data_IF_806390097199
#
_entry.id   IF_806390097199
#
_cell.length_a   1.000
_cell.length_b   1.000
_cell.length_c   1.000
_cell.angle_alpha   90.00
_cell.angle_beta   90.00
_cell.angle_gamma   90.00
#
_symmetry.space_group_name_H-M   'P 1'
#
loop_
_entity.id
_entity.type
_entity.pdbx_description
1 polymer ?
#
# COMPACT_ATOMS: atom_id res chain seq x y z
N UNK A 1 -3.26 25.91 -43.10
CA UNK A 1 -2.53 24.94 -43.15
C UNK A 1 -2.06 24.19 -41.76
N UNK A 2 -3.35 24.42 -40.72
CA UNK A 2 -2.83 23.77 -39.73
C UNK A 2 -3.75 22.92 -38.97
N UNK A 3 -5.28 22.54 -39.89
CA UNK A 3 -5.91 21.41 -39.51
C UNK A 3 -5.66 19.88 -39.42
N UNK A 4 -5.12 20.27 -40.60
CA UNK A 4 -4.80 18.57 -40.69
C UNK A 4 -3.83 17.74 -39.42
N UNK A 5 -3.31 18.51 -38.71
CA UNK A 5 -2.34 17.77 -37.67
C UNK A 5 -3.24 17.35 -36.38
N UNK A 6 -4.60 18.31 -36.19
CA UNK A 6 -5.20 17.26 -35.05
C UNK A 6 -6.14 16.70 -35.14
N UNK A 7 -6.31 16.20 -36.23
CA UNK A 7 -7.39 15.22 -37.11
C UNK A 7 -6.77 13.94 -37.27
N UNK A 8 -5.36 13.52 -37.31
CA UNK A 8 -4.16 12.25 -37.48
C UNK A 8 -4.11 12.02 -35.95
N UNK A 9 -3.83 12.95 -35.09
CA UNK A 9 -3.49 12.49 -33.94
C UNK A 9 -4.76 11.75 -33.13
N UNK A 10 -6.20 12.26 -33.47
CA UNK A 10 -7.25 11.63 -32.94
C UNK A 10 -7.08 10.30 -33.88
N UNK A 11 -7.26 10.11 -34.97
CA UNK A 11 -7.34 8.51 -35.30
C UNK A 11 -5.90 7.76 -35.11
N UNK A 12 -4.61 8.27 -34.83
CA UNK A 12 -3.71 7.16 -34.42
C UNK A 12 -4.04 6.77 -32.90
N UNK A 13 -4.48 7.67 -32.09
CA UNK A 13 -4.75 7.67 -30.37
C UNK A 13 -6.10 6.19 -30.42
N UNK A 14 -7.03 6.56 -31.28
CA UNK A 14 -8.10 5.71 -31.80
C UNK A 14 -7.56 4.36 -31.57
N UNK A 15 -6.68 4.00 -32.87
CA UNK A 15 -6.01 2.94 -33.30
C UNK A 15 -4.98 2.58 -32.38
N UNK A 16 -4.32 3.32 -31.37
CA UNK A 16 -3.58 2.57 -30.33
C UNK A 16 -4.41 1.99 -29.42
N UNK A 17 -5.57 2.76 -29.28
CA UNK A 17 -6.56 2.42 -28.13
C UNK A 17 -7.22 0.89 -28.79
N UNK A 18 -7.82 0.83 -29.82
CA UNK A 18 -8.27 -0.28 -29.99
C UNK A 18 -7.00 -1.38 -29.79
N UNK A 19 -6.16 -1.45 -30.64
CA UNK A 19 -4.90 -2.49 -30.65
C UNK A 19 -4.69 -3.35 -29.24
N UNK A 20 -4.55 -1.88 -28.17
CA UNK A 20 -4.47 -2.47 -26.68
C UNK A 20 -5.35 -3.10 -26.26
N UNK A 21 -7.06 -2.74 -26.47
CA UNK A 21 -7.95 -3.54 -26.22
C UNK A 21 -8.40 -4.81 -27.10
N UNK A 22 -7.64 -4.78 -27.82
CA UNK A 22 -7.68 -5.99 -28.96
C UNK A 22 -6.43 -6.79 -28.31
N UNK A 23 -5.49 -6.49 -27.66
CA UNK A 23 -4.26 -7.56 -27.23
C UNK A 23 -4.52 -7.98 -25.73
N UNK A 24 -5.80 -7.11 -25.24
CA UNK A 24 -6.21 -7.66 -23.50
C UNK A 24 -7.31 -8.40 -23.65
N UNK A 25 -7.98 -8.10 -25.21
CA UNK A 25 -8.82 -9.44 -25.20
C UNK A 25 -7.86 -10.65 -26.04
N UNK A 26 -7.12 -10.78 -26.48
CA UNK A 26 -6.40 -11.94 -26.96
C UNK A 26 -5.66 -12.80 -25.74
N UNK A 27 -5.50 -11.85 -25.03
CA UNK A 27 -4.03 -12.32 -23.52
C UNK A 27 -5.30 -12.94 -22.78
N UNK A 28 -6.97 -12.04 -22.46
CA UNK A 28 -7.79 -13.32 -21.92
C UNK A 28 -8.29 -14.29 -22.13
N UNK A 29 -8.38 -14.46 -23.74
CA UNK A 29 -8.86 -15.67 -24.09
C UNK A 29 -7.85 -16.79 -24.44
N UNK A 30 -6.78 -16.68 -24.22
CA UNK A 30 -5.77 -17.50 -24.59
C UNK A 30 -4.37 -17.68 -23.69
N UNK A 31 -3.96 -16.78 -23.14
CA UNK A 31 -2.89 -16.79 -21.81
C UNK A 31 -3.40 -17.01 -20.93
N UNK A 32 -4.92 -16.41 -20.29
CA UNK A 32 -5.87 -16.94 -18.95
C UNK A 32 -6.44 -17.52 -20.04
N UNK A 33 -6.54 -18.34 -20.28
CA UNK A 33 -7.18 -19.38 -20.42
C UNK A 33 -6.87 -20.98 -20.04
N UNK A 34 -5.49 -21.08 -20.12
CA UNK A 34 -4.64 -22.00 -19.96
C UNK A 34 -3.88 -21.98 -18.78
N UNK A 35 -3.85 -23.28 -17.75
CA UNK A 35 -3.56 -22.90 -16.59
C UNK A 35 -1.99 -22.38 -16.27
N UNK A 36 -1.55 -23.61 -17.42
CA UNK A 36 0.10 -23.49 -17.58
C UNK A 36 0.96 -22.56 -17.76
N UNK A 37 0.00 -21.63 -18.84
CA UNK A 37 0.51 -20.32 -19.40
C UNK A 37 0.03 -19.26 -18.24
N UNK A 38 -1.18 -19.31 -17.74
CA UNK A 38 -1.46 -18.05 -16.47
C UNK A 38 -0.12 -18.54 -15.59
N UNK A 39 0.34 -19.15 -14.92
CA UNK A 39 1.15 -19.76 -14.20
C UNK A 39 2.40 -18.87 -14.44
N UNK A 40 3.08 -19.12 -15.61
CA UNK A 40 4.23 -18.54 -16.58
C UNK A 40 4.05 -17.02 -16.44
N UNK A 41 2.62 -16.25 -16.77
CA UNK A 41 3.01 -15.22 -16.60
C UNK A 41 2.47 -14.39 -15.46
N UNK A 42 1.66 -15.30 -14.56
CA UNK A 42 1.65 -14.48 -13.25
C UNK A 42 3.88 -14.44 -12.48
N UNK A 43 3.89 -15.19 -12.72
CA UNK A 43 5.57 -15.03 -12.51
C UNK A 43 6.54 -14.38 -12.81
N UNK A 44 6.47 -14.16 -13.97
CA UNK A 44 7.00 -12.84 -15.14
C UNK A 44 6.39 -11.63 -14.88
N UNK A 45 4.87 -11.49 -14.58
CA UNK A 45 4.42 -10.43 -14.42
C UNK A 45 4.89 -9.75 -12.73
N UNK A 46 4.89 -10.21 -12.12
CA UNK A 46 5.97 -10.17 -11.07
C UNK A 46 7.28 -9.58 -10.83
N UNK A 47 7.55 -10.31 -11.51
CA UNK A 47 9.44 -9.69 -12.02
C UNK A 47 9.68 -8.82 -12.55
N UNK A 48 9.02 -8.78 -13.56
CA UNK A 48 9.75 -7.50 -14.92
C UNK A 48 8.75 -6.87 -15.25
N UNK A 49 7.07 -6.66 -15.15
CA UNK A 49 6.36 -6.02 -15.44
C UNK A 49 5.62 -5.28 -14.54
N UNK A 50 5.46 -5.60 -13.46
CA UNK A 50 5.26 -4.53 -12.03
C UNK A 50 6.14 -3.66 -11.99
N UNK A 51 7.77 -3.79 -12.30
CA UNK A 51 9.26 -2.72 -12.44
C UNK A 51 8.67 -1.30 -13.30
N UNK A 52 7.93 -2.41 -14.92
CA UNK A 52 8.21 -1.08 -15.66
C UNK A 52 7.13 -0.57 -15.84
N UNK A 53 5.66 -0.76 -15.21
CA UNK A 53 4.04 -0.73 -14.44
C UNK A 53 4.79 0.55 -13.62
N UNK A 54 5.34 1.20 -12.83
CA UNK A 54 5.86 1.55 -12.02
C UNK A 54 6.49 3.15 -12.25
N UNK A 55 7.43 2.68 -13.45
CA UNK A 55 8.26 3.87 -14.34
C UNK A 55 7.19 4.36 -15.10
N UNK A 56 6.25 3.68 -15.56
CA UNK A 56 5.31 3.91 -16.84
C UNK A 56 4.23 5.11 -16.62
N UNK A 57 3.81 5.64 -17.79
CA UNK A 57 3.08 7.37 -17.52
C UNK A 57 1.90 6.52 -17.95
N UNK A 58 1.25 5.02 -18.67
CA UNK A 58 -0.09 4.98 -19.35
C UNK A 58 -0.86 4.74 -18.09
N UNK A 59 -2.41 5.35 -17.83
CA UNK A 59 -3.38 5.22 -17.49
C UNK A 59 -3.57 3.83 -17.53
N UNK A 60 -3.95 2.94 -15.70
CA UNK A 60 -4.34 1.82 -15.51
C UNK A 60 -5.45 1.09 -16.47
N UNK A 61 -6.11 1.83 -16.92
CA UNK A 61 -7.26 0.93 -17.61
C UNK A 61 -6.65 0.28 -18.54
N UNK A 62 -6.06 0.33 -19.32
CA UNK A 62 -5.11 0.67 -20.63
C UNK A 62 -3.91 -0.04 -20.31
N UNK A 63 -3.92 -0.58 -19.26
CA UNK A 63 -2.34 -1.40 -18.85
C UNK A 63 -2.62 -2.66 -18.32
N UNK A 64 -2.03 -3.92 -18.60
CA UNK A 64 -1.94 -5.33 -18.54
C UNK A 64 -2.25 -5.49 -16.99
N UNK A 65 -1.79 -4.45 -15.78
CA UNK A 65 -2.39 -4.26 -14.50
C UNK A 65 -3.75 -4.64 -14.42
N UNK A 66 -4.63 -3.92 -15.09
CA UNK A 66 -5.87 -3.97 -14.85
C UNK A 66 -6.60 -5.77 -14.90
N UNK A 67 -5.30 -6.55 -15.87
CA UNK A 67 -6.18 -7.84 -15.90
C UNK A 67 -5.85 -8.75 -14.62
N UNK A 68 -5.03 -8.27 -13.94
CA UNK A 68 -4.67 -9.27 -12.17
C UNK A 68 -5.44 -9.84 -11.46
N UNK A 69 -6.68 -9.77 -11.89
CA UNK A 69 -8.07 -10.17 -10.77
C UNK A 69 -8.29 -11.62 -11.32
N UNK A 70 -7.73 -11.84 -12.92
CA UNK A 70 -8.08 -13.11 -13.25
C UNK A 70 -7.34 -14.28 -12.90
N UNK A 71 -6.17 -13.76 -12.84
CA UNK A 71 -4.94 -15.02 -12.01
C UNK A 71 -4.30 -14.52 -10.82
N UNK A 72 -4.86 -13.41 -10.35
CA UNK A 72 -3.94 -13.58 -8.98
C UNK A 72 -5.31 -14.03 -8.01
N UNK A 73 -6.44 -14.30 -8.07
CA UNK A 73 -7.22 -14.53 -7.53
C UNK A 73 -8.05 -16.13 -7.50
N UNK A 74 -6.36 -17.21 -8.61
CA UNK A 74 -6.89 -18.59 -8.55
C UNK A 74 -5.85 -18.72 -7.63
N UNK A 75 -6.69 -19.76 -6.14
CA UNK A 75 -5.99 -19.79 -5.07
C UNK A 75 -4.52 -21.08 -5.18
N UNK A 76 -4.75 -21.79 -6.72
CA UNK A 76 -3.17 -22.70 -6.99
C UNK A 76 -2.19 -21.55 -7.22
N UNK A 77 -2.22 -20.77 -7.82
CA UNK A 77 -1.25 -19.35 -8.38
C UNK A 77 -0.84 -18.45 -7.12
N UNK A 78 -2.20 -18.09 -6.68
CA UNK A 78 -1.88 -17.29 -5.37
C UNK A 78 -0.55 -17.84 -4.51
N UNK A 79 -1.23 -18.81 -4.19
CA UNK A 79 -0.32 -19.61 -2.86
C UNK A 79 1.11 -20.31 -4.00
N UNK A 80 1.28 -20.27 -5.21
CA UNK A 80 2.62 -20.36 -5.76
C UNK A 80 3.23 -19.34 -5.82
N UNK A 81 2.46 -18.11 -6.09
CA UNK A 81 3.66 -17.10 -5.79
C UNK A 81 3.84 -16.58 -5.09
N UNK A 82 3.11 -16.52 -3.52
CA UNK A 82 3.59 -16.83 -2.30
C UNK A 82 4.68 -18.03 -2.00
N UNK A 83 4.62 -19.17 -2.42
CA UNK A 83 5.99 -19.72 -1.71
C UNK A 83 6.84 -19.56 -2.36
N UNK A 84 6.73 -19.73 -4.35
CA UNK A 84 7.67 -20.18 -4.96
C UNK A 84 8.33 -18.54 -5.56
N UNK A 85 8.31 -17.18 -5.37
CA UNK A 85 8.28 -16.17 -6.42
C UNK A 85 7.93 -15.36 -5.28
N UNK A 86 8.08 -15.54 -3.55
CA UNK A 86 8.09 -14.53 -2.68
C UNK A 86 7.23 -13.08 -2.82
N UNK A 87 6.32 -13.18 -3.93
CA UNK A 87 5.05 -12.46 -4.09
C UNK A 87 5.00 -11.13 -2.96
N UNK A 88 4.55 -11.26 -1.68
CA UNK A 88 4.21 -10.41 -0.34
C UNK A 88 5.74 -9.63 0.00
N UNK A 89 6.81 -10.58 0.11
CA UNK A 89 7.85 -9.61 0.28
C UNK A 89 8.26 -9.08 -1.18
N UNK A 90 8.27 -9.23 -2.08
CA UNK A 90 8.36 -8.81 -3.49
C UNK A 90 7.73 -7.10 -3.72
N UNK A 91 6.50 -7.53 -3.16
CA UNK A 91 5.40 -6.69 -3.21
C UNK A 91 5.90 -5.34 -2.03
N UNK A 92 6.17 -5.58 -0.83
CA UNK A 92 6.08 -4.54 0.27
C UNK A 92 7.76 -4.28 -0.10
N UNK A 93 9.00 -4.45 -0.52
CA UNK A 93 10.12 -4.44 -0.81
C UNK A 93 10.39 -3.46 -1.92
N UNK A 94 9.38 -3.36 -2.40
CA UNK A 94 9.12 -2.72 -3.63
C UNK A 94 8.30 -1.30 -3.76
N UNK A 95 7.37 -1.38 -2.82
CA UNK A 95 6.29 -0.31 -1.82
C UNK A 95 7.72 0.58 -1.29
N UNK A 96 7.95 0.04 -0.29
CA UNK A 96 9.29 0.67 0.77
C UNK A 96 10.26 1.55 -0.20
N UNK A 97 10.65 0.91 -1.17
CA UNK A 97 12.24 1.47 -2.08
C UNK A 97 11.24 2.75 -2.59
N UNK A 98 10.08 2.76 -3.35
CA UNK A 98 9.15 4.02 -4.02
C UNK A 98 8.81 4.90 -2.76
N UNK A 99 8.65 4.36 -1.57
CA UNK A 99 8.62 5.52 -1.08
C UNK A 99 9.47 6.07 0.01
N UNK A 100 10.83 5.27 -0.10
CA UNK A 100 12.08 5.55 0.74
C UNK A 100 12.82 6.97 0.03
N UNK A 101 12.42 7.83 -1.15
CA UNK A 101 12.36 9.05 -2.10
C UNK A 101 11.71 9.82 -0.78
N UNK A 102 10.37 9.83 0.29
CA UNK A 102 9.66 10.42 0.93
C UNK A 102 9.64 10.34 2.31
N UNK A 103 10.64 9.39 2.72
CA UNK A 103 11.14 9.47 4.06
C UNK A 103 11.90 10.57 4.67
N UNK A 104 11.84 10.96 5.67
CA UNK A 104 12.84 12.33 6.51
C UNK A 104 14.33 12.24 6.46
N UNK A 105 14.26 10.92 6.51
CA UNK A 105 15.91 10.57 6.56
C UNK A 105 16.33 9.63 5.98
N UNK A 106 16.52 9.29 4.48
CA UNK A 106 16.52 8.10 3.23
C UNK A 106 17.77 7.17 4.15
N UNK A 107 18.71 7.46 5.10
CA UNK A 107 19.90 6.94 5.57
C UNK A 107 19.46 5.98 6.68
N UNK A 108 18.26 6.50 7.52
CA UNK A 108 17.88 5.72 8.16
C UNK A 108 16.81 4.67 8.21
N UNK A 109 17.02 3.74 8.63
CA UNK A 109 15.98 2.75 8.06
C UNK A 109 14.88 2.67 9.07
N UNK A 110 14.97 3.81 9.71
CA UNK A 110 13.80 3.99 11.49
C UNK A 110 13.02 5.38 10.92
N UNK A 111 13.72 5.73 9.51
CA UNK A 111 12.89 7.54 9.21
C UNK A 111 11.52 7.05 8.80
N UNK A 112 10.30 8.27 9.29
CA UNK A 112 9.04 8.18 9.14
C UNK A 112 8.90 8.22 7.73
N UNK A 113 7.56 8.03 7.04
CA UNK A 113 7.69 8.98 5.52
C UNK A 113 6.94 10.10 6.73
N UNK A 114 6.91 10.76 5.24
CA UNK A 114 6.87 12.36 5.59
C UNK A 114 6.32 13.12 3.96
N UNK A 115 4.89 13.01 3.94
CA UNK A 115 4.22 13.63 2.65
C UNK A 115 3.82 14.87 2.78
N UNK A 116 4.05 15.79 3.79
CA UNK A 116 3.16 17.02 4.11
C UNK A 116 3.92 17.95 2.80
N UNK A 117 5.43 17.80 2.30
CA UNK A 117 5.95 18.28 0.83
C UNK A 117 5.33 17.82 -0.35
N UNK A 118 4.67 17.21 -0.52
CA UNK A 118 4.61 16.03 -1.98
C UNK A 118 3.31 16.02 -1.93
N UNK A 119 2.28 16.66 -3.04
CA UNK A 119 1.07 16.38 -3.31
C UNK A 119 1.21 15.06 -4.11
N UNK A 120 0.62 13.74 -3.70
CA UNK A 120 0.41 12.60 -3.64
C UNK A 120 1.00 11.61 -5.13
N UNK A 121 2.13 11.22 -4.51
CA UNK A 121 3.30 11.28 -5.72
C UNK A 121 2.68 9.83 -6.58
N UNK A 122 2.97 10.50 -8.40
CA UNK A 122 2.46 9.03 -9.07
C UNK A 122 2.99 7.67 -9.11
N UNK A 123 4.17 7.56 -8.30
CA UNK A 123 5.07 6.58 -8.30
C UNK A 123 4.42 5.85 -6.63
N UNK A 124 3.86 6.35 -5.92
CA UNK A 124 3.22 5.57 -4.65
C UNK A 124 2.05 5.58 -5.28
N UNK A 125 1.22 6.60 -5.77
CA UNK A 125 -0.29 6.06 -6.19
C UNK A 125 -0.01 5.14 -7.33
N UNK A 126 0.79 4.81 -7.96
CA UNK A 126 1.31 3.72 -8.59
C UNK A 126 1.42 2.60 -8.20
N UNK A 127 2.41 2.47 -6.54
CA UNK A 127 2.03 1.48 -6.12
C UNK A 127 1.11 1.08 -5.57
N UNK A 128 0.27 1.67 -5.15
CA UNK A 128 -0.82 1.46 -4.34
C UNK A 128 -1.69 0.37 -5.05
N UNK A 129 -1.63 0.40 -6.07
CA UNK A 129 -2.00 -1.07 -7.16
C UNK A 129 -1.48 -2.29 -6.74
N UNK A 130 -0.18 -1.78 -6.63
CA UNK A 130 0.22 -3.20 -6.08
C UNK A 130 -0.37 -3.99 -4.92
N UNK A 131 -0.86 -2.79 -4.23
CA UNK A 131 -1.17 -3.69 -2.93
C UNK A 131 -2.60 -4.09 -2.66
N UNK A 132 -3.36 -3.40 -3.65
CA UNK A 132 -4.72 -4.00 -4.13
C UNK A 132 -4.43 -5.42 -4.68
N UNK A 133 -3.07 -5.72 -5.54
CA UNK A 133 -3.18 -6.66 -6.32
C UNK A 133 -2.64 -8.26 -5.19
N UNK A 134 -2.15 -7.72 -4.36
CA UNK A 134 -1.81 -8.20 -3.04
C UNK A 134 -2.69 -8.98 -2.16
N UNK A 135 -4.04 -7.90 -2.24
CA UNK A 135 -5.28 -8.14 -1.84
C UNK A 135 -5.73 -9.33 -2.46
N UNK A 136 -5.80 -9.61 -3.86
CA UNK A 136 -6.52 -10.18 -4.57
C UNK A 136 -5.61 -11.58 -4.56
N UNK A 137 -3.97 -11.80 -4.12
CA UNK A 137 -3.72 -13.11 -3.35
C UNK A 137 -3.86 -13.59 -2.57
N UNK A 138 -4.30 -12.46 -1.54
CA UNK A 138 -3.99 -12.75 0.16
C UNK A 138 -5.78 -13.41 0.37
N UNK A 139 -6.69 -12.73 -0.65
CA UNK A 139 -8.15 -13.88 -0.28
C UNK A 139 -7.75 -14.90 -0.61
N UNK A 140 -6.84 -15.68 -1.33
CA UNK A 140 -6.77 -17.08 -1.25
C UNK A 140 -6.40 -17.83 0.31
N UNK A 141 -6.89 -17.59 0.85
CA UNK A 141 -6.76 -18.97 2.29
C UNK A 141 -6.40 -19.63 2.38
N UNK A 142 -5.17 -20.35 2.42
CA UNK A 142 -4.92 -21.65 1.67
C UNK A 142 -5.56 -22.74 2.97
N UNK A 143 -6.23 -23.77 2.60
CA UNK A 143 -6.68 -24.84 3.80
C UNK A 143 -5.77 -25.32 4.52
N UNK A 144 -5.83 -26.36 5.42
CA UNK A 144 -5.07 -26.78 6.34
C UNK A 144 -4.13 -28.04 5.24
N UNK A 145 -4.47 -28.81 4.25
CA UNK A 145 -3.92 -29.38 3.83
C UNK A 145 -2.69 -28.99 2.60
N UNK A 146 -3.37 -27.38 2.27
CA UNK A 146 -2.35 -26.70 1.67
C UNK A 146 -0.90 -26.56 2.28
N UNK A 147 -0.76 -26.04 3.51
CA UNK A 147 0.32 -25.56 4.37
C UNK A 147 1.48 -26.57 4.26
N UNK A 148 2.78 -25.81 3.57
CA UNK A 148 3.62 -26.62 3.76
C UNK A 148 4.46 -25.76 4.10
N UNK A 149 5.81 -26.58 4.63
CA UNK A 149 7.29 -25.45 5.14
C UNK A 149 7.47 -24.35 4.12
N UNK A 150 7.81 -24.47 3.33
CA UNK A 150 8.06 -23.22 1.99
C UNK A 150 7.22 -22.35 1.97
N UNK A 151 6.07 -22.83 2.02
CA UNK A 151 4.85 -21.57 1.95
C UNK A 151 4.94 -21.16 3.32
N UNK A 152 4.77 -21.49 4.52
CA UNK A 152 5.12 -21.07 5.72
C UNK A 152 5.86 -20.15 5.87
N UNK A 153 7.69 -20.22 5.90
CA UNK A 153 8.65 -19.18 6.08
C UNK A 153 8.67 -18.19 4.86
N UNK A 154 8.23 -18.69 3.51
CA UNK A 154 7.75 -17.25 2.23
C UNK A 154 6.76 -16.77 2.89
N UNK A 155 5.53 -17.25 3.30
CA UNK A 155 4.62 -15.80 4.48
C UNK A 155 5.05 -15.55 5.42
N UNK A 156 5.98 -15.43 6.20
CA UNK A 156 5.98 -15.15 7.46
C UNK A 156 7.51 -13.97 7.05
N UNK A 157 8.37 -14.49 6.30
CA UNK A 157 9.12 -13.68 5.42
C UNK A 157 8.11 -12.46 4.65
N UNK A 158 7.77 -12.23 4.16
CA UNK A 158 6.40 -11.36 3.52
C UNK A 158 5.84 -10.64 4.73
N UNK A 159 5.18 -11.21 5.72
CA UNK A 159 5.00 -10.35 6.78
C UNK A 159 5.93 -9.51 7.64
N UNK A 160 7.33 -10.08 7.75
CA UNK A 160 8.11 -9.29 8.00
C UNK A 160 8.75 -7.73 7.34
N UNK A 161 8.25 -8.17 5.57
CA UNK A 161 8.52 -7.14 5.08
C UNK A 161 7.01 -5.96 4.88
N UNK A 162 6.19 -6.53 5.36
CA UNK A 162 5.09 -5.80 5.85
C UNK A 162 4.86 -4.84 7.25
N UNK A 163 5.43 -5.29 8.50
CA UNK A 163 5.81 -4.71 9.79
C UNK A 163 7.00 -3.63 9.37
N UNK A 164 8.02 -4.09 8.70
CA UNK A 164 8.70 -3.08 8.09
C UNK A 164 7.82 -1.65 7.41
N UNK A 165 7.00 -2.11 6.24
CA UNK A 165 6.75 -0.99 5.87
C UNK A 165 5.65 -0.24 7.00
N UNK A 166 4.82 -1.45 8.00
CA UNK A 166 4.24 -0.58 9.23
C UNK A 166 4.55 0.24 10.20
N UNK A 167 5.97 0.06 10.17
CA UNK A 167 6.85 0.52 11.02
C UNK A 167 7.10 1.73 10.29
N UNK A 168 7.77 2.50 9.24
CA UNK A 168 7.77 3.59 8.46
C UNK A 168 6.31 4.39 8.42
N UNK A 169 4.78 3.67 8.29
CA UNK A 169 4.27 4.17 8.35
C UNK A 169 3.68 5.32 10.17
N UNK A 170 4.33 4.56 11.07
CA UNK A 170 3.81 5.14 11.91
C UNK A 170 4.70 6.23 12.45
N UNK A 171 3.50 6.82 12.54
CA UNK A 171 3.69 8.80 12.93
C UNK A 171 3.92 9.18 11.79
N UNK A 172 3.33 8.48 10.19
CA UNK A 172 3.34 9.55 8.98
C UNK A 172 2.40 10.45 9.20
N UNK A 173 2.66 11.68 8.94
CA UNK A 173 2.12 12.87 8.43
C UNK A 173 1.83 13.38 9.99
N UNK A 174 2.30 13.66 11.17
CA UNK A 174 1.80 13.70 12.71
C UNK A 174 1.50 15.21 12.35
N UNK A 175 0.04 15.69 12.65
CA UNK A 175 -0.13 16.96 13.07
C UNK A 175 -0.05 17.16 14.46
N UNK A 176 0.99 18.26 14.49
CA UNK A 176 1.21 19.23 15.98
C UNK A 176 0.21 20.32 15.69
N UNK A 177 -0.83 20.73 17.34
CA UNK A 177 -1.03 21.54 17.60
C UNK A 177 -0.60 23.20 16.76
N UNK A 178 -0.41 23.84 16.46
CA UNK A 178 -0.46 25.14 16.09
C UNK A 178 -0.85 26.05 16.93
N UNK A 179 -0.17 26.77 17.79
CA UNK A 179 -1.06 27.66 18.32
C UNK A 179 -1.16 29.24 18.24
N UNK A 180 -0.26 29.90 17.59
CA UNK A 180 0.65 31.13 17.11
C UNK A 180 0.20 31.28 15.86
N UNK A 181 0.13 31.12 14.79
CA UNK A 181 -0.05 31.59 13.53
C UNK A 181 -1.21 31.01 13.02
N UNK A 182 -1.83 32.13 11.76
CA UNK A 182 -2.66 31.10 11.06
C UNK A 182 -2.16 29.95 9.96
N UNK A 183 -2.63 28.93 10.09
CA UNK A 183 -2.46 28.20 8.89
C UNK A 183 -2.42 28.59 7.37
N UNK A 184 -1.67 28.94 6.82
CA UNK A 184 -1.87 29.54 5.77
C UNK A 184 -1.46 28.22 4.41
N UNK A 185 -1.05 26.66 4.85
CA UNK A 185 -1.17 26.17 3.77
C UNK A 185 -2.13 24.54 4.72
N UNK A 186 -2.67 23.99 3.72
CA UNK A 186 -3.59 23.26 3.97
C UNK A 186 -2.51 21.77 4.53
N UNK A 187 -2.47 20.77 5.30
CA UNK A 187 -1.32 19.76 5.16
C UNK A 187 -2.47 18.63 3.93
N UNK A 188 -1.25 18.06 3.57
CA UNK A 188 -1.61 17.13 2.57
C UNK A 188 -1.57 15.67 3.43
N UNK A 189 -3.37 15.22 3.98
CA UNK A 189 -3.72 14.00 4.63
C UNK A 189 -4.13 13.68 3.81
N UNK A 190 -4.03 13.56 2.59
CA UNK A 190 -4.83 12.39 1.75
C UNK A 190 -4.49 11.44 1.71
N UNK A 191 -2.77 11.10 1.28
CA UNK A 191 -1.39 10.14 0.64
C UNK A 191 -1.84 9.31 2.27
N UNK A 192 -0.94 9.97 3.14
CA UNK A 192 -1.20 8.63 4.38
C UNK A 192 -2.86 8.44 4.64
N UNK A 193 -3.39 8.72 4.95
CA UNK A 193 -5.07 8.27 4.80
C UNK A 193 -5.34 7.09 4.08
N UNK A 194 -5.08 7.47 2.50
CA UNK A 194 -5.30 6.43 1.41
C UNK A 194 -4.20 5.19 1.53
N UNK A 195 -2.82 5.21 1.62
CA UNK A 195 -2.07 4.36 2.18
C UNK A 195 -2.69 3.75 3.30
N UNK A 196 -3.12 4.16 4.07
CA UNK A 196 -3.54 3.40 5.80
C UNK A 196 -4.69 2.68 5.02
N UNK A 197 -5.42 3.36 4.71
CA UNK A 197 -7.04 2.14 3.73
C UNK A 197 -6.92 1.45 3.26
N UNK A 198 -5.86 1.48 2.70
CA UNK A 198 -5.13 0.50 1.64
C UNK A 198 -4.33 -0.60 2.88
N UNK A 199 -3.58 -0.50 3.36
CA UNK A 199 -2.71 -1.09 4.66
C UNK A 199 -4.05 -1.98 5.65
N UNK A 200 -5.22 -1.05 6.00
CA UNK A 200 -6.23 -1.99 6.32
C UNK A 200 -7.04 -3.44 5.67
N UNK A 201 -7.40 -3.26 4.73
CA UNK A 201 -7.41 -4.25 4.24
C UNK A 201 -6.66 -5.71 3.94
N UNK A 202 -5.20 -5.27 3.67
CA UNK A 202 -4.16 -6.28 3.53
C UNK A 202 -4.45 -6.98 4.91
N UNK A 203 -4.55 -6.22 6.12
CA UNK A 203 -4.09 -6.60 7.78
C UNK A 203 -5.29 -7.75 7.77
N UNK A 204 -6.47 -7.08 7.38
CA UNK A 204 -7.26 -8.49 7.41
C UNK A 204 -6.97 -9.65 6.53
N UNK A 205 -6.54 -9.83 5.91
CA UNK A 205 -6.07 -10.93 4.94
C UNK A 205 -4.96 -11.49 5.66
N UNK A 206 -3.93 -11.24 5.64
CA UNK A 206 -3.08 -11.44 6.80
C UNK A 206 -3.09 -12.21 7.97
N UNK A 207 -4.17 -11.76 8.57
CA UNK A 207 -4.39 -12.46 9.61
C UNK A 207 -5.54 -13.07 9.35
N UNK A 208 -6.30 -13.20 8.12
CA UNK A 208 -6.90 -14.56 8.09
C UNK A 208 -5.64 -15.99 7.60
N UNK A 209 -4.96 -15.54 6.80
CA UNK A 209 -3.85 -16.26 6.31
C UNK A 209 -3.27 -16.82 7.60
N UNK A 210 -2.41 -16.04 8.35
CA UNK A 210 -2.15 -16.55 9.67
C UNK A 210 -3.08 -17.20 10.69
N UNK A 211 -4.06 -17.24 10.78
CA UNK A 211 -5.25 -17.60 11.76
C UNK A 211 -5.61 -19.42 11.17
N UNK A 212 -5.33 -19.75 9.97
CA UNK A 212 -5.26 -21.08 9.12
C UNK A 212 -4.53 -22.11 9.56
N UNK A 213 -3.42 -21.20 9.66
CA UNK A 213 -2.10 -22.26 10.91
C UNK A 213 -1.61 -22.30 11.39
N UNK A 214 -1.81 -22.79 12.92
CA UNK A 214 -0.99 -22.19 14.62
C UNK A 214 -0.05 -21.85 14.46
N UNK A 215 1.61 -22.92 13.29
CA UNK A 215 2.29 -22.43 13.66
C UNK A 215 2.84 -21.24 12.69
N UNK A 216 2.14 -21.22 12.19
CA UNK A 216 2.34 -19.68 11.30
C UNK A 216 2.14 -18.29 12.15
N UNK A 217 0.45 -18.52 12.86
CA UNK A 217 0.19 -17.35 13.75
C UNK A 217 0.58 -17.34 14.66
N UNK A 218 1.69 -18.18 15.74
CA UNK A 218 2.34 -18.09 16.74
C UNK A 218 3.80 -17.43 16.13
N UNK A 219 4.49 -17.63 15.22
CA UNK A 219 5.42 -16.91 14.70
C UNK A 219 5.23 -15.79 14.10
N UNK A 220 3.99 -15.07 13.89
CA UNK A 220 3.65 -13.86 13.56
C UNK A 220 3.68 -12.81 14.67
N UNK A 221 2.73 -13.85 15.48
CA UNK A 221 3.11 -12.74 17.30
C UNK A 221 4.10 -12.55 17.28
N UNK A 222 5.20 -13.35 17.52
CA UNK A 222 6.36 -13.24 18.18
C UNK A 222 6.89 -12.27 16.94
N UNK A 223 7.12 -12.13 15.88
CA UNK A 223 7.39 -11.10 15.19
C UNK A 223 6.89 -10.25 15.40
N UNK A 224 6.09 -9.22 15.47
CA UNK A 224 4.84 -8.50 15.88
C UNK A 224 5.21 -7.52 17.41
N UNK A 225 5.50 -8.81 17.73
CA UNK A 225 5.59 -8.65 19.70
C UNK A 225 7.40 -8.23 19.71
N UNK A 226 8.57 -8.73 18.91
CA UNK A 226 10.07 -7.93 18.51
C UNK A 226 9.90 -6.83 17.86
N UNK A 227 8.97 -6.63 16.71
CA UNK A 227 9.28 -5.38 16.51
C UNK A 227 8.65 -3.92 17.73
N UNK A 228 7.58 -4.42 18.20
CA UNK A 228 6.85 -3.26 19.37
C UNK A 228 7.87 -3.11 20.18
N UNK A 229 8.58 -3.96 20.70
CA UNK A 229 10.16 -4.32 21.84
C UNK A 229 11.51 -3.06 20.99
N UNK A 230 11.38 -3.31 19.85
CA UNK A 230 12.44 -3.05 19.83
C UNK A 230 11.54 -1.24 19.05
N UNK A 231 10.41 -0.75 19.11
CA UNK A 231 9.86 0.26 18.68
C UNK A 231 8.66 0.58 20.09
N UNK A 232 9.20 1.50 21.09
CA UNK A 232 7.85 1.40 21.57
C UNK A 232 6.76 2.49 21.11
N UNK A 233 5.52 1.96 21.85
CA UNK A 233 4.60 3.25 21.06
C UNK A 233 5.20 4.83 21.14
N UNK A 234 4.73 5.48 20.10
CA UNK A 234 5.76 6.93 20.68
C UNK A 234 4.86 7.51 21.55
N UNK A 235 5.34 7.46 23.00
CA UNK A 235 4.79 7.82 24.08
C UNK A 235 4.60 9.80 24.23
N UNK A 236 3.34 10.14 24.06
CA UNK A 236 3.16 11.43 23.74
C UNK A 236 4.31 12.75 24.50
N UNK A 237 4.93 12.20 24.73
CA UNK A 237 5.87 12.69 25.39
C UNK A 237 7.00 12.98 24.57
N UNK A 238 6.72 13.16 23.49
CA UNK A 238 8.14 14.26 22.72
C UNK A 238 7.85 15.61 23.80
N UNK A 239 8.71 16.46 24.80
CA UNK A 239 9.03 17.17 25.57
C UNK A 239 8.44 18.36 24.61
N UNK A 240 7.43 18.91 24.65
CA UNK A 240 6.86 19.94 23.97
C UNK A 240 7.89 20.99 24.18
N UNK A 241 8.23 21.33 22.68
CA UNK A 241 9.14 22.22 22.52
C UNK A 241 9.64 23.63 23.23
N UNK A 242 10.10 23.99 24.33
CA UNK A 242 10.12 24.74 25.31
C UNK A 242 9.46 26.41 24.38
N UNK A 243 8.37 26.20 24.26
CA UNK A 243 7.76 27.79 24.05
C UNK A 243 6.43 28.34 24.70
N UNK A 244 6.20 27.85 25.95
CA UNK A 244 5.36 28.66 27.42
C UNK A 244 6.34 29.83 27.60
N UNK A 245 6.11 30.88 26.56
CA UNK A 245 6.36 32.49 27.29
C UNK A 245 4.57 32.46 27.35
N UNK A 246 4.55 32.08 28.37
CA UNK A 246 2.73 32.97 29.05
C UNK A 246 2.82 34.47 29.22
N UNK A 247 2.40 35.07 28.19
CA UNK A 247 2.04 36.38 28.28
C UNK A 247 0.74 36.61 28.86
N UNK A 248 0.83 36.83 30.32
CA UNK A 248 0.29 36.86 31.34
C UNK A 248 -1.31 38.49 30.27
N UNK A 249 -2.18 37.47 29.59
CA UNK A 249 -3.12 38.80 29.52
C UNK A 249 -4.72 38.23 29.68
N UNK A 250 -4.93 38.95 30.90
CA UNK A 250 -6.21 38.53 31.43
C UNK A 250 -7.20 38.65 30.17
N UNK A 251 -8.07 37.93 29.92
CA UNK A 251 -9.46 37.99 29.85
C UNK A 251 -10.02 36.72 29.90
N UNK A 252 -11.49 36.36 30.79
CA UNK A 252 -11.98 34.97 30.54
C UNK A 252 -12.89 34.79 29.58
N UNK A 253 -12.57 34.16 28.55
CA UNK A 253 -13.76 33.62 27.66
C UNK A 253 -14.08 31.91 27.76
N UNK A 254 -15.52 31.73 28.21
CA UNK A 254 -15.49 30.33 28.43
C UNK A 254 -15.42 29.38 27.10
N UNK A 255 -15.15 28.50 27.48
CA UNK A 255 -14.69 27.11 25.92
C UNK A 255 -16.26 27.01 25.96
N UNK A 256 -17.28 27.17 24.74
CA UNK A 256 -18.32 26.43 23.83
C UNK A 256 -17.90 25.53 23.06
N UNK A 257 -17.94 24.40 23.50
CA UNK A 257 -17.80 23.29 22.20
C UNK A 257 -18.52 23.03 21.34
N UNK A 258 -18.46 23.07 20.01
CA UNK A 258 -20.02 22.91 19.42
C UNK A 258 -20.08 20.98 19.52
N UNK A 259 -20.87 20.47 19.25
CA UNK A 259 -21.70 19.48 19.76
C UNK A 259 -21.21 18.38 18.90
N UNK A 260 -21.04 18.47 17.62
CA UNK A 260 -20.53 17.30 16.37
C UNK A 260 -19.77 16.76 16.05
N UNK A 261 -18.21 16.87 17.32
CA UNK A 261 -17.28 15.96 16.73
C UNK A 261 -16.79 14.65 18.30
N UNK A 262 -17.97 14.29 18.66
CA UNK A 262 -17.86 12.78 19.47
C UNK A 262 -18.95 11.92 19.00
N UNK A 263 -18.68 11.04 18.11
CA UNK A 263 -19.47 9.35 18.03
C UNK A 263 -19.17 9.10 16.38
N UNK A 264 -17.47 8.43 16.63
CA UNK A 264 -16.91 7.40 16.02
C UNK A 264 -16.38 6.40 16.39
N UNK A 265 -16.40 6.27 17.61
CA UNK A 265 -16.12 4.68 18.31
C UNK A 265 -16.70 3.79 19.57
N UNK A 266 -17.97 3.88 19.63
CA UNK A 266 -18.76 3.81 20.36
C UNK A 266 -19.71 2.95 19.62
N UNK A 267 -19.72 1.75 18.95
CA UNK A 267 -20.64 0.03 18.95
C UNK A 267 -19.71 -0.89 18.16
N UNK A 268 -18.94 -1.74 18.52
CA UNK A 268 -18.90 -3.28 18.71
C UNK A 268 -18.68 -3.83 19.58
N UNK A 269 -19.32 -3.89 20.84
CA UNK A 269 -19.64 -5.01 21.66
C UNK A 269 -20.87 -5.63 21.10
#
# INVERSE_FOLDING_TARGET
MLVSHSLNYSSIDCIILAARANTHQMLMKTVLMNFDQKVVFSKTFLADIYKEFIDDDHDLDISVVSLTVQFLTVPSIARRLIAEDDAMRTIFSALIKHTEDFAKDPKDQMSRFDFAKHSFPVTVRRGMHMMRDLGYILTCVPSISDWNDKLRDKFLDGCQSLIKFLHRMQGMDEVKRQSVEHQVWELEWETAFNIQLRIQDILGYVIAWAGADRATHRKLLLQCLDALNQHPPSTLEEPAGATHTVVDGGNAIEHQVPPYFMKIWKHSQ
#
